data_IF_491715966742
#
_entry.id   IF_491715966742
#
_cell.length_a   1.000
_cell.length_b   1.000
_cell.length_c   1.000
_cell.angle_alpha   90.00
_cell.angle_beta   90.00
_cell.angle_gamma   90.00
#
_symmetry.space_group_name_H-M   'P 1'
#
loop_
_entity.id
_entity.type
_entity.pdbx_description
1 polymer ?
#
# COMPACT_ATOMS: atom_id res chain seq x y z
N UNK A 1 16.82 13.33 16.58
CA UNK A 1 15.34 13.14 16.63
C UNK A 1 14.85 12.16 16.87
N UNK A 2 14.30 12.14 18.09
CA UNK A 2 12.97 11.20 18.87
C UNK A 2 12.18 11.31 18.04
N UNK A 3 11.70 10.31 17.14
CA UNK A 3 10.84 9.68 16.22
C UNK A 3 9.57 9.82 17.29
N UNK A 4 8.64 10.93 17.31
CA UNK A 4 7.02 10.83 17.92
C UNK A 4 6.48 9.71 17.28
N UNK A 5 6.41 8.75 18.72
CA UNK A 5 5.37 7.65 18.91
C UNK A 5 4.31 8.28 18.17
N UNK A 6 3.66 7.73 17.37
CA UNK A 6 1.91 8.26 17.01
C UNK A 6 1.38 7.02 17.90
N UNK A 7 0.32 7.80 18.95
CA UNK A 7 -0.71 6.73 19.74
C UNK A 7 -0.91 5.38 18.81
N UNK A 8 -1.02 4.53 19.69
CA UNK A 8 -1.70 3.04 18.65
C UNK A 8 -2.88 3.22 18.14
N UNK A 9 -3.86 4.05 18.65
CA UNK A 9 -4.84 4.83 18.38
C UNK A 9 -4.75 5.02 16.51
N UNK A 10 -3.72 5.94 16.20
CA UNK A 10 -3.61 6.64 14.93
C UNK A 10 -2.77 5.79 13.90
N UNK A 11 -2.35 4.52 14.93
CA UNK A 11 -1.94 3.13 13.76
C UNK A 11 -3.26 2.67 12.76
N UNK A 12 -4.20 2.94 13.17
CA UNK A 12 -5.23 3.22 12.01
C UNK A 12 -5.53 2.18 10.76
N UNK A 13 -6.87 1.61 10.86
CA UNK A 13 -7.58 0.59 9.81
C UNK A 13 -7.45 2.09 8.45
N UNK A 14 -6.50 1.26 6.98
CA UNK A 14 -6.47 1.95 5.90
C UNK A 14 -6.63 0.94 4.98
N UNK A 15 -7.17 1.69 3.55
CA UNK A 15 -6.71 0.77 2.79
C UNK A 15 -6.43 1.25 1.75
N UNK A 16 -5.52 0.63 0.81
CA UNK A 16 -4.16 1.02 -0.10
C UNK A 16 -5.17 0.16 -1.56
N UNK A 17 -4.95 1.21 -2.15
CA UNK A 17 -5.41 0.78 -3.97
C UNK A 17 -4.58 0.58 -4.53
N UNK A 18 -4.39 -0.45 -6.09
CA UNK A 18 -3.04 0.19 -6.90
C UNK A 18 -2.90 -0.62 -7.54
N UNK A 19 -2.27 -0.94 -8.92
CA UNK A 19 -2.10 -1.63 -9.85
C UNK A 19 -0.78 -2.36 -10.11
N UNK A 20 -0.54 -3.62 -10.05
CA UNK A 20 0.27 -4.41 -10.36
C UNK A 20 0.29 -4.55 -11.91
N UNK A 21 1.23 -4.45 -12.31
CA UNK A 21 2.39 -4.23 -13.35
C UNK A 21 2.80 -5.99 -14.07
N UNK A 22 2.98 -6.04 -14.86
CA UNK A 22 3.87 -7.42 -15.74
C UNK A 22 5.45 -7.66 -14.99
N UNK A 23 5.52 -6.30 -14.33
CA UNK A 23 6.91 -6.55 -13.48
C UNK A 23 7.15 -6.59 -12.20
N UNK A 24 5.68 -7.20 -11.68
CA UNK A 24 5.56 -7.17 -10.31
C UNK A 24 5.79 -5.60 -9.59
N UNK A 25 5.85 -4.87 -10.20
CA UNK A 25 5.98 -3.40 -9.98
C UNK A 25 4.41 -2.77 -9.45
N UNK A 26 3.75 -2.44 -7.88
CA UNK A 26 3.08 -1.65 -7.81
C UNK A 26 2.68 0.12 -8.45
N UNK A 27 1.80 0.57 -9.30
CA UNK A 27 1.72 1.69 -9.58
C UNK A 27 0.20 1.95 -9.14
N UNK A 28 -0.10 3.48 -9.34
CA UNK A 28 -1.76 4.30 -9.01
C UNK A 28 -1.70 3.79 -7.53
N UNK A 29 -0.94 4.25 -6.62
CA UNK A 29 -1.87 3.89 -5.32
C UNK A 29 -2.33 4.96 -4.65
N UNK A 30 -3.07 4.90 -4.07
CA UNK A 30 -4.13 5.78 -3.22
C UNK A 30 -4.18 4.95 -2.06
N UNK A 31 -3.98 5.55 -1.25
CA UNK A 31 -4.24 4.91 0.34
C UNK A 31 -5.90 5.92 1.08
N UNK A 32 -6.30 5.07 1.76
CA UNK A 32 -8.07 5.91 2.00
C UNK A 32 -8.11 5.15 3.65
N UNK A 33 -7.64 6.49 4.90
CA UNK A 33 -8.36 7.48 4.88
C UNK A 33 -6.01 7.79 4.50
N UNK A 34 -5.84 9.46 3.80
CA UNK A 34 -4.30 9.79 3.35
C UNK A 34 -3.76 10.01 5.16
N UNK A 35 -3.78 9.26 5.46
CA UNK A 35 -2.84 9.55 6.97
C UNK A 35 -1.30 9.29 6.96
N UNK A 36 -0.50 10.18 7.77
CA UNK A 36 0.94 10.07 7.08
C UNK A 36 1.35 8.69 7.11
N UNK A 37 0.73 7.98 8.22
CA UNK A 37 1.42 6.41 8.30
C UNK A 37 0.99 5.73 7.20
N UNK A 38 0.02 5.72 6.39
CA UNK A 38 -0.63 5.07 5.12
C UNK A 38 0.27 5.85 4.10
N UNK A 39 0.38 6.98 3.74
CA UNK A 39 1.36 7.20 3.01
C UNK A 39 2.81 6.59 3.26
N UNK A 40 3.31 6.80 4.27
CA UNK A 40 4.59 6.07 4.32
C UNK A 40 4.26 4.62 3.53
N UNK A 41 3.43 3.50 4.43
CA UNK A 41 3.50 2.14 4.14
C UNK A 41 3.07 2.28 2.47
N UNK A 42 2.52 2.93 1.81
CA UNK A 42 2.10 3.48 0.42
C UNK A 42 3.72 3.44 -0.51
N UNK A 43 4.30 4.75 0.39
CA UNK A 43 5.60 4.87 0.06
C UNK A 43 6.38 3.52 -0.03
N UNK A 44 6.30 2.59 0.61
CA UNK A 44 7.16 1.08 0.97
C UNK A 44 6.31 0.47 -0.19
N UNK A 45 5.21 0.40 -0.25
CA UNK A 45 4.50 -0.59 -1.71
C UNK A 45 5.13 -0.71 -2.97
N UNK A 46 5.56 1.16 -3.20
CA UNK A 46 5.71 1.45 -4.45
C UNK A 46 7.18 0.92 -4.73
N UNK A 47 8.04 0.47 -3.96
CA UNK A 47 9.53 0.14 -3.75
C UNK A 47 9.44 -1.44 -3.62
N UNK A 48 8.30 -1.91 -3.33
CA UNK A 48 8.11 -3.77 -3.57
C UNK A 48 8.07 -4.32 -4.79
N UNK A 49 8.55 -5.51 -4.80
CA UNK A 49 8.23 -6.50 -5.88
C UNK A 49 7.09 -7.63 -5.10
N UNK A 50 6.09 -7.71 -6.05
CA UNK A 50 5.27 -8.33 -5.65
C UNK A 50 5.31 -9.56 -6.82
N UNK A 51 4.71 -10.82 -6.98
CA UNK A 51 4.83 -12.17 -7.49
C UNK A 51 4.10 -11.48 -9.01
N UNK A 52 4.18 -11.94 -9.99
CA UNK A 52 4.13 -12.38 -11.42
C UNK A 52 2.41 -11.98 -11.35
N UNK A 53 1.80 -10.79 -11.49
CA UNK A 53 -0.09 -11.67 -11.71
C UNK A 53 -0.89 -12.30 -12.99
N UNK A 54 -1.49 -12.85 -12.69
CA UNK A 54 -2.21 -13.77 -13.96
C UNK A 54 -2.36 -12.82 -15.22
N UNK A 55 -1.77 -11.96 -15.74
CA UNK A 55 -2.31 -10.99 -16.93
C UNK A 55 -2.87 -11.76 -18.23
N UNK A 56 -4.28 -12.04 -17.70
CA UNK A 56 -4.55 -12.65 -19.25
C UNK A 56 -5.56 -11.18 -19.35
N UNK A 57 -5.20 -10.80 -20.71
CA UNK A 57 -5.30 -9.82 -22.00
C UNK A 57 -5.18 -8.16 -21.05
N UNK A 58 -4.88 -8.28 -19.67
CA UNK A 58 -4.68 -6.52 -19.06
C UNK A 58 -3.30 -6.50 -18.74
N UNK A 59 -2.81 -4.85 -18.78
CA UNK A 59 -1.44 -4.84 -18.58
C UNK A 59 -1.35 -4.94 -17.27
N UNK A 60 -2.07 -4.77 -16.53
CA UNK A 60 -2.05 -4.61 -15.03
C UNK A 60 -3.12 -5.35 -14.42
N UNK A 61 -2.88 -5.19 -12.79
CA UNK A 61 -3.69 -6.17 -12.01
C UNK A 61 -3.85 -5.25 -11.06
N UNK A 62 -5.65 -4.88 -11.11
CA UNK A 62 -5.74 -4.02 -9.79
C UNK A 62 -5.54 -5.45 -8.43
N UNK A 63 -5.55 -4.40 -6.99
CA UNK A 63 -5.39 -4.95 -5.78
C UNK A 63 -6.10 -3.97 -5.21
N UNK A 64 -6.52 -4.26 -4.08
CA UNK A 64 -7.06 -3.42 -2.96
C UNK A 64 -6.18 -4.04 -1.54
N UNK A 65 -5.85 -4.08 -1.13
CA UNK A 65 -4.84 -4.21 0.32
C UNK A 65 -5.76 -3.44 1.57
N UNK A 66 -6.82 -4.25 2.11
CA UNK A 66 -6.97 -3.76 3.27
C UNK A 66 -6.24 -3.87 4.74
N UNK A 67 -5.75 -3.08 5.61
CA UNK A 67 -4.87 -2.75 6.47
C UNK A 67 -5.34 -2.64 7.88
N UNK A 68 -4.86 -3.03 8.87
CA UNK A 68 -5.26 -2.82 10.33
C UNK A 68 -3.76 -3.25 11.05
N UNK A 69 -3.10 -2.13 11.39
CA UNK A 69 -2.19 -2.07 11.89
C UNK A 69 -2.49 -2.55 13.65
N UNK A 70 -2.06 -3.37 14.39
CA UNK A 70 -2.27 -3.26 15.57
C UNK A 70 -0.70 -3.12 15.97
N UNK A 71 -0.54 -2.65 17.73
CA UNK A 71 0.47 -2.58 18.62
C UNK A 71 1.35 -3.56 18.96
#
# INVERSE_FOLDING_TARGET
PAGTKLPASELGHFNLVGDITAAGQMINIEVRPETEMAKCYAAQMAKAHFLHPPLVGRTTYPVLLDLNVTP
#
